data_IF_377792313632
#
_entry.id   IF_377792313632
#
_cell.length_a   1.000
_cell.length_b   1.000
_cell.length_c   1.000
_cell.angle_alpha   90.00
_cell.angle_beta   90.00
_cell.angle_gamma   90.00
#
_symmetry.space_group_name_H-M   'P 1'
#
loop_
_entity.id
_entity.type
_entity.pdbx_description
1 polymer ?
#
# COMPACT_ATOMS: atom_id res chain seq x y z
N UNK A 1 17.00 -11.19 8.27
CA UNK A 1 16.70 -10.41 7.48
C UNK A 1 17.89 -8.74 7.68
N UNK A 2 18.41 -8.48 6.61
CA UNK A 2 19.73 -7.31 6.30
C UNK A 2 18.40 -5.85 6.92
N UNK A 3 18.54 -5.29 7.42
CA UNK A 3 18.50 -3.94 7.57
C UNK A 3 19.03 -3.03 6.55
N UNK A 4 18.18 -2.61 5.62
CA UNK A 4 18.81 -1.13 4.28
C UNK A 4 19.63 -0.29 5.44
N UNK A 5 20.77 0.18 5.05
CA UNK A 5 21.60 0.95 5.89
C UNK A 5 21.06 2.60 5.66
N UNK A 6 20.24 3.06 5.20
CA UNK A 6 19.91 4.18 5.41
C UNK A 6 18.31 4.87 5.83
N UNK A 7 17.89 3.96 6.64
CA UNK A 7 16.72 4.17 7.38
C UNK A 7 17.06 4.57 8.99
N UNK A 8 17.13 5.66 9.08
CA UNK A 8 17.11 6.44 10.46
C UNK A 8 15.65 6.27 11.18
N UNK A 9 15.83 5.87 12.58
CA UNK A 9 14.83 6.10 13.19
C UNK A 9 14.59 7.58 14.17
N UNK A 10 13.96 8.11 14.11
CA UNK A 10 13.89 9.26 15.29
C UNK A 10 12.71 9.44 16.36
N UNK A 11 12.94 10.25 17.23
CA UNK A 11 12.24 10.47 17.82
C UNK A 11 11.54 11.70 17.47
N UNK A 12 9.67 12.06 18.00
CA UNK A 12 9.19 13.74 17.53
C UNK A 12 9.91 14.72 18.20
N UNK A 13 11.00 15.01 19.51
CA UNK A 13 11.51 15.57 20.26
C UNK A 13 13.24 15.85 19.45
N UNK A 14 13.57 14.72 19.00
CA UNK A 14 14.74 14.76 17.86
C UNK A 14 14.18 15.52 16.58
N UNK A 15 13.31 15.23 15.77
CA UNK A 15 12.96 15.54 14.53
C UNK A 15 12.33 17.68 14.87
N UNK A 16 11.87 17.58 16.41
CA UNK A 16 11.71 18.74 16.46
C UNK A 16 13.25 20.02 16.83
N UNK A 17 14.49 18.99 17.36
CA UNK A 17 15.74 20.05 17.29
C UNK A 17 16.02 20.12 16.29
N UNK A 18 16.16 18.97 15.04
CA UNK A 18 16.35 18.95 13.60
C UNK A 18 15.69 20.03 13.17
N UNK A 19 14.52 20.35 13.43
CA UNK A 19 13.83 21.46 12.54
C UNK A 19 14.43 22.62 12.33
N UNK A 20 15.40 23.01 13.42
CA UNK A 20 16.61 24.31 13.07
C UNK A 20 17.53 24.38 12.12
N UNK A 21 17.91 22.89 11.52
CA UNK A 21 18.98 22.78 10.96
C UNK A 21 18.25 22.68 9.52
N UNK A 22 17.09 22.63 9.48
CA UNK A 22 16.25 22.65 8.45
C UNK A 22 16.85 23.66 6.85
N UNK A 23 16.77 23.34 6.27
CA UNK A 23 16.99 23.71 4.71
C UNK A 23 15.90 24.66 4.23
N UNK A 24 14.75 24.75 4.80
CA UNK A 24 13.41 24.60 4.42
C UNK A 24 13.62 26.00 5.37
N UNK A 25 12.54 27.11 5.10
CA UNK A 25 11.96 28.49 5.13
C UNK A 25 10.52 27.68 6.40
N UNK A 26 10.58 27.50 7.42
CA UNK A 26 9.79 27.22 8.47
C UNK A 26 8.67 28.53 8.35
N UNK A 27 9.28 29.52 8.88
CA UNK A 27 8.57 31.07 9.04
C UNK A 27 7.76 31.21 7.92
N UNK A 28 7.86 31.53 6.61
CA UNK A 28 6.99 31.09 5.21
C UNK A 28 5.83 30.02 5.34
N UNK A 29 6.33 28.96 5.90
CA UNK A 29 4.69 27.78 5.55
C UNK A 29 4.74 28.06 6.84
N UNK A 30 4.58 28.64 8.24
CA UNK A 30 3.81 28.74 9.39
C UNK A 30 2.86 29.84 9.11
N UNK A 31 2.85 30.92 8.17
CA UNK A 31 2.53 31.75 8.33
C UNK A 31 1.35 32.10 6.66
N UNK A 32 1.80 30.96 5.87
CA UNK A 32 0.80 30.74 5.33
C UNK A 32 -0.65 30.51 5.48
N UNK A 33 -1.58 30.89 4.52
CA UNK A 33 -2.75 30.66 4.70
C UNK A 33 -3.14 29.73 4.47
N UNK A 34 -4.04 29.00 4.88
CA UNK A 34 -5.68 27.99 4.40
C UNK A 34 -5.80 27.91 3.10
N UNK A 35 -6.05 29.50 2.65
CA UNK A 35 -7.04 30.33 1.06
C UNK A 35 -5.43 30.12 0.44
N UNK A 36 -4.32 30.16 0.72
CA UNK A 36 -3.38 30.48 -0.32
C UNK A 36 -2.89 29.02 -0.85
N UNK A 37 -2.76 27.92 0.44
CA UNK A 37 -2.31 26.57 0.19
C UNK A 37 -3.38 26.16 -0.53
N UNK A 38 -4.87 26.21 -0.33
CA UNK A 38 -5.31 25.96 -1.51
C UNK A 38 -5.53 26.32 -3.10
N UNK A 39 -5.16 27.81 -2.96
CA UNK A 39 -4.94 28.51 -4.11
C UNK A 39 -3.76 27.64 -5.10
N UNK A 40 -2.85 27.34 -3.94
CA UNK A 40 -1.42 26.77 -4.49
C UNK A 40 -1.77 25.38 -5.01
N UNK A 41 -2.24 24.19 -4.19
CA UNK A 41 -3.05 23.01 -4.50
C UNK A 41 -3.53 23.21 -5.77
N UNK A 42 -4.53 23.96 -6.22
CA UNK A 42 -5.39 23.83 -7.10
C UNK A 42 -4.41 24.14 -8.62
N UNK A 43 -3.33 24.79 -8.21
CA UNK A 43 -2.47 25.70 -9.47
C UNK A 43 -1.80 24.76 -9.72
N UNK A 44 -1.68 24.05 -8.94
CA UNK A 44 -0.41 22.42 -9.53
C UNK A 44 -1.17 21.75 -10.09
N UNK A 45 -0.24 20.83 -10.99
CA UNK A 45 -0.88 20.27 -12.69
C UNK A 45 -0.73 19.16 -12.25
N UNK A 46 0.10 18.81 -11.17
CA UNK A 46 0.04 17.03 -10.97
C UNK A 46 -1.18 17.01 -9.40
N UNK A 47 -1.41 18.26 -8.89
CA UNK A 47 -2.97 17.72 -8.50
C UNK A 47 -4.04 17.99 -9.05
N UNK A 48 -4.31 18.42 -10.20
CA UNK A 48 -5.74 18.36 -11.27
C UNK A 48 -5.78 16.98 -11.32
N UNK A 49 -7.26 16.56 -11.00
CA UNK A 49 -7.65 15.87 -10.82
C UNK A 49 -7.94 14.46 -9.76
N UNK A 50 -6.71 14.68 -9.02
CA UNK A 50 -6.34 14.74 -7.66
C UNK A 50 -7.87 14.87 -6.36
N UNK A 51 -8.66 15.18 -6.26
CA UNK A 51 -9.39 15.13 -5.68
C UNK A 51 -10.13 14.24 -4.92
N UNK A 52 -9.43 13.33 -4.31
CA UNK A 52 -10.00 11.95 -3.45
C UNK A 52 -11.01 12.11 -2.48
N UNK A 53 -12.43 12.02 -3.42
CA UNK A 53 -13.27 11.97 -2.06
C UNK A 53 -13.20 11.04 -1.26
N UNK A 54 -12.68 11.68 -0.06
CA UNK A 54 -12.21 11.31 1.22
C UNK A 54 -13.64 10.47 2.13
N UNK A 55 -14.96 11.32 1.99
CA UNK A 55 -16.14 10.92 2.40
C UNK A 55 -16.59 9.47 1.86
N UNK A 56 -16.03 8.94 0.46
CA UNK A 56 -16.51 7.75 0.17
C UNK A 56 -15.28 6.52 0.24
N UNK A 57 -14.62 7.20 0.85
CA UNK A 57 -13.22 5.88 1.62
C UNK A 57 -13.95 5.01 2.59
N UNK A 58 -13.73 2.86 1.70
CA UNK A 58 -14.19 2.43 2.78
C UNK A 58 -12.82 2.03 3.32
N UNK A 59 -12.74 1.71 4.15
CA UNK A 59 -11.64 0.53 5.16
C UNK A 59 -11.76 -1.29 4.55
N UNK A 60 -11.16 -1.39 3.33
CA UNK A 60 -10.84 -2.64 3.08
C UNK A 60 -9.75 -3.28 4.01
N UNK A 61 -10.25 -3.80 5.32
CA UNK A 61 -9.42 -4.63 5.94
C UNK A 61 -8.97 -5.89 5.02
N UNK A 62 -7.48 -6.61 4.91
CA UNK A 62 -7.92 -7.63 3.76
C UNK A 62 -7.94 -8.87 4.98
N UNK A 63 -9.01 -9.78 4.47
CA UNK A 63 -9.27 -10.99 5.19
C UNK A 63 -8.17 -12.02 5.53
N UNK A 64 -7.86 -12.87 6.84
CA UNK A 64 -6.62 -13.41 7.20
C UNK A 64 -6.76 -14.45 6.11
N UNK A 65 -6.11 -15.22 5.31
CA UNK A 65 -6.36 -16.70 4.47
C UNK A 65 -6.19 -17.63 5.80
N UNK A 66 -7.41 -18.55 4.99
CA UNK A 66 -7.54 -19.57 6.38
C UNK A 66 -6.39 -20.70 5.57
N UNK A 67 -6.05 -21.30 6.76
CA UNK A 67 -5.09 -22.57 6.80
C UNK A 67 -6.23 -23.83 6.41
N UNK A 68 -6.10 -24.48 5.80
CA UNK A 68 -7.30 -25.91 5.13
C UNK A 68 -5.96 -26.73 4.99
N UNK A 69 -6.51 -27.87 5.39
CA UNK A 69 -5.65 -29.29 5.16
C UNK A 69 -6.09 -29.83 4.24
N UNK A 70 -6.42 -29.92 2.85
CA UNK A 70 -6.51 -30.48 1.84
C UNK A 70 -5.66 -31.61 0.93
N UNK A 71 -6.44 -32.85 0.99
CA UNK A 71 -6.20 -33.72 0.01
C UNK A 71 -6.04 -33.81 -1.82
N UNK A 72 -4.77 -33.71 -2.30
CA UNK A 72 -4.56 -33.15 -3.86
C UNK A 72 -4.28 -34.36 -3.98
N UNK A 73 -4.02 -34.45 -5.95
CA UNK A 73 -3.55 -35.59 -6.33
C UNK A 73 -2.22 -35.10 -6.46
N UNK A 74 -1.23 -36.01 -6.32
CA UNK A 74 0.24 -35.65 -6.61
C UNK A 74 0.69 -35.18 -8.08
N UNK A 75 0.07 -35.20 -8.80
CA UNK A 75 0.11 -34.95 -10.04
C UNK A 75 -0.12 -33.11 -10.60
N UNK A 76 -1.17 -33.20 -9.73
CA UNK A 76 -1.46 -31.48 -9.86
C UNK A 76 -0.68 -30.22 -8.72
N UNK A 77 -0.45 -31.51 -7.63
CA UNK A 77 1.08 -30.59 -6.74
C UNK A 77 2.08 -30.58 -7.36
N UNK A 78 2.79 -31.90 -8.18
CA UNK A 78 4.25 -31.57 -9.32
C UNK A 78 4.19 -30.50 -10.52
N UNK A 79 2.83 -30.50 -11.28
CA UNK A 79 2.89 -29.21 -11.84
C UNK A 79 2.50 -28.03 -11.58
N UNK A 80 2.25 -27.68 -10.37
CA UNK A 80 2.42 -26.28 -9.66
C UNK A 80 3.92 -26.11 -8.91
N UNK A 81 4.50 -27.02 -8.50
CA UNK A 81 5.78 -27.19 -7.99
C UNK A 81 6.92 -27.05 -9.05
N UNK A 82 6.66 -27.75 -10.39
CA UNK A 82 7.41 -27.38 -11.53
C UNK A 82 7.50 -25.85 -12.24
N UNK A 83 6.16 -25.00 -11.85
CA UNK A 83 6.64 -23.09 -11.71
C UNK A 83 7.02 -22.79 -11.28
N UNK A 84 8.12 -23.27 -10.28
CA UNK A 84 8.64 -22.31 -9.47
C UNK A 84 8.12 -22.04 -7.91
N UNK A 85 9.05 -20.81 -7.25
CA UNK A 85 8.24 -20.56 -6.16
C UNK A 85 6.75 -19.33 -6.20
N UNK A 86 5.92 -20.15 -5.35
CA UNK A 86 4.56 -19.69 -5.32
C UNK A 86 3.56 -20.64 -5.65
N UNK A 87 4.34 -21.65 -5.91
CA UNK A 87 3.01 -22.72 -6.49
C UNK A 87 1.80 -22.49 -5.70
N UNK A 88 1.86 -22.72 -4.46
CA UNK A 88 0.32 -22.11 -3.51
C UNK A 88 -0.54 -21.28 -4.20
N UNK A 89 0.22 -19.85 -4.22
CA UNK A 89 -0.49 -18.68 -4.57
C UNK A 89 -0.70 -18.94 -6.12
N UNK A 90 -0.48 -19.28 -6.59
CA UNK A 90 -1.03 -19.55 -8.00
C UNK A 90 -1.98 -20.73 -8.29
N UNK A 91 -2.10 -21.81 -7.28
CA UNK A 91 -3.35 -22.51 -7.02
C UNK A 91 -4.59 -21.95 -6.19
N UNK A 92 -3.71 -20.81 -5.55
CA UNK A 92 -5.53 -19.96 -5.10
C UNK A 92 -5.90 -19.14 -6.26
N UNK A 93 -4.51 -18.98 -7.08
CA UNK A 93 -5.59 -17.72 -8.34
C UNK A 93 -6.80 -18.65 -9.05
N UNK A 94 -6.23 -20.15 -9.07
CA UNK A 94 -7.13 -20.77 -9.89
C UNK A 94 -8.27 -21.59 -9.84
N UNK A 95 -8.23 -21.62 -8.01
CA UNK A 95 -9.29 -22.00 -7.36
C UNK A 95 -9.78 -20.44 -7.19
N UNK A 96 -9.73 -19.14 -6.98
CA UNK A 96 -10.17 -17.92 -6.96
C UNK A 96 -11.11 -18.01 -8.59
N UNK A 97 -10.53 -18.16 -9.70
CA UNK A 97 -10.93 -18.02 -11.16
C UNK A 97 -12.19 -19.17 -11.36
N UNK A 98 -12.01 -20.10 -10.74
CA UNK A 98 -13.34 -21.54 -10.73
C UNK A 98 -13.78 -21.13 -10.04
N UNK A 99 -13.92 -20.28 -8.76
CA UNK A 99 -15.55 -19.81 -8.10
C UNK A 99 -15.99 -18.64 -8.61
N UNK A 100 -15.23 -17.25 -8.94
CA UNK A 100 -16.09 -16.68 -9.89
C UNK A 100 -16.43 -16.89 -11.23
N UNK A 101 -15.73 -17.83 -11.68
CA UNK A 101 -16.36 -18.41 -13.09
C UNK A 101 -17.75 -19.23 -12.63
N UNK A 102 -18.19 -19.95 -11.43
CA UNK A 102 -19.28 -20.48 -10.72
C UNK A 102 -20.40 -19.59 -10.89
N UNK A 103 -19.92 -18.42 -9.83
CA UNK A 103 -20.76 -17.51 -8.99
C UNK A 103 -21.10 -16.28 -10.27
N UNK A 104 -21.01 -16.00 -11.24
CA UNK A 104 -20.91 -15.51 -12.34
C UNK A 104 -21.91 -15.93 -13.74
N UNK A 105 -22.35 -17.07 -13.67
CA UNK A 105 -23.03 -17.99 -14.46
C UNK A 105 -24.66 -17.95 -14.11
#
# INVERSE_FOLDING_TARGET
MRKDKNITSYTANELKAKRADSRTDWRKVDAMTDNELDGIIASDNDERGFAPDWTKAELVLPESKLSVNLRLDREIVEFFKGQGRGHISRMQAVLKAYVDAQQHR
#
